data_IF_009404642383
#
_entry.id   IF_009404642383
#
_cell.length_a   1.000
_cell.length_b   1.000
_cell.length_c   1.000
_cell.angle_alpha   90.00
_cell.angle_beta   90.00
_cell.angle_gamma   90.00
#
_symmetry.space_group_name_H-M   'P 1'
#
loop_
_entity.id
_entity.type
_entity.pdbx_description
1 polymer ?
#
# COMPACT_ATOMS: atom_id res chain seq x y z
N UNK A 1 8.59 18.39 9.76
CA UNK A 1 8.42 16.88 10.50
C UNK A 1 6.75 16.83 10.50
N UNK A 2 5.95 16.03 9.62
CA UNK A 2 4.32 15.98 10.31
C UNK A 2 3.96 14.94 10.92
N UNK A 3 2.87 15.28 11.49
CA UNK A 3 1.87 14.21 12.19
C UNK A 3 1.28 13.21 11.35
N UNK A 4 1.18 12.05 12.42
CA UNK A 4 0.54 11.02 11.98
C UNK A 4 -0.72 11.26 10.90
N UNK A 5 -1.69 11.66 11.99
CA UNK A 5 -3.24 12.22 11.37
C UNK A 5 -2.94 12.83 9.87
N UNK A 6 -1.79 14.19 9.29
CA UNK A 6 -1.24 14.37 8.42
C UNK A 6 -1.20 13.77 7.34
N UNK A 7 -0.27 13.03 7.96
CA UNK A 7 0.07 11.63 7.13
C UNK A 7 -0.72 10.87 6.35
N UNK A 8 -1.39 10.62 7.04
CA UNK A 8 -2.58 9.19 7.32
C UNK A 8 -3.22 10.37 6.03
N UNK A 9 -4.29 11.44 6.46
CA UNK A 9 -5.04 12.29 5.61
C UNK A 9 -4.66 12.38 4.14
N UNK A 10 -3.43 12.94 3.90
CA UNK A 10 -2.69 12.48 2.63
C UNK A 10 -2.59 11.91 1.85
N UNK A 11 -2.32 10.40 2.65
CA UNK A 11 -2.31 9.41 1.95
C UNK A 11 -3.82 8.85 0.87
N UNK A 12 -4.37 9.13 1.78
CA UNK A 12 -6.06 8.91 1.43
C UNK A 12 -6.57 9.52 0.26
N UNK A 13 -5.89 11.15 0.55
CA UNK A 13 -6.35 12.21 -0.62
C UNK A 13 -5.78 11.90 -1.63
N UNK A 14 -4.45 11.61 -1.68
CA UNK A 14 -3.60 10.93 -2.85
C UNK A 14 -4.19 9.81 -3.71
N UNK A 15 -4.59 8.82 -2.81
CA UNK A 15 -5.60 7.05 -3.20
C UNK A 15 -6.14 8.16 -4.56
N UNK A 16 -7.51 8.89 -3.79
CA UNK A 16 -8.58 8.91 -4.89
C UNK A 16 -7.77 9.81 -5.99
N UNK A 17 -6.70 10.63 -5.70
CA UNK A 17 -6.32 11.21 -6.72
C UNK A 17 -5.91 10.23 -8.01
N UNK A 18 -5.08 9.65 -7.48
CA UNK A 18 -4.53 8.45 -8.03
C UNK A 18 -5.63 7.36 -8.64
N UNK A 19 -6.72 7.64 -8.15
CA UNK A 19 -7.75 6.35 -8.54
C UNK A 19 -8.55 7.40 -10.33
N UNK A 20 -8.51 8.41 -9.63
CA UNK A 20 -9.07 9.62 -10.71
C UNK A 20 -8.66 9.90 -12.70
N UNK A 21 -7.30 9.92 -11.86
CA UNK A 21 -6.49 10.04 -12.81
C UNK A 21 -6.16 8.30 -13.65
N UNK A 22 -5.80 7.62 -13.11
CA UNK A 22 -5.92 6.13 -13.76
C UNK A 22 -7.23 6.02 -14.81
N UNK A 23 -8.08 6.24 -14.52
CA UNK A 23 -9.08 6.42 -15.53
C UNK A 23 -9.83 5.11 -15.53
N UNK A 24 -10.88 4.49 -16.14
CA UNK A 24 -11.08 3.07 -16.40
C UNK A 24 -10.72 2.01 -17.19
N UNK A 25 -10.07 1.18 -16.63
CA UNK A 25 -9.39 -0.34 -17.49
C UNK A 25 -8.25 0.40 -16.91
N UNK A 26 -7.78 1.59 -16.52
CA UNK A 26 -6.24 1.55 -16.69
C UNK A 26 -5.27 1.27 -15.58
N UNK A 27 -4.39 1.30 -15.57
CA UNK A 27 -3.00 0.75 -14.54
C UNK A 27 -2.11 1.91 -14.51
N UNK A 28 -1.99 1.97 -13.30
CA UNK A 28 -0.86 3.00 -12.55
C UNK A 28 -0.20 2.04 -11.55
N UNK A 29 1.71 2.31 -11.67
CA UNK A 29 2.65 2.01 -10.82
C UNK A 29 3.09 3.19 -10.27
N UNK A 30 2.91 2.53 -8.73
CA UNK A 30 3.60 3.62 -7.58
C UNK A 30 4.72 3.05 -7.15
N UNK A 31 5.63 3.86 -7.30
CA UNK A 31 6.94 3.56 -5.92
C UNK A 31 6.69 4.04 -4.55
N UNK A 32 6.23 3.63 -3.56
CA UNK A 32 6.24 4.18 -2.52
C UNK A 32 6.59 3.32 -0.95
N UNK A 33 6.42 4.16 -0.19
CA UNK A 33 7.23 3.44 1.58
C UNK A 33 6.28 2.88 1.64
N UNK A 34 6.76 1.75 2.82
CA UNK A 34 5.41 0.66 3.87
C UNK A 34 4.79 1.67 4.76
N UNK A 35 5.10 3.01 4.80
CA UNK A 35 4.02 3.95 5.76
C UNK A 35 2.48 3.87 4.90
N UNK A 36 3.27 4.60 3.38
CA UNK A 36 1.77 4.87 2.33
C UNK A 36 1.17 3.30 2.03
N UNK A 37 1.25 2.75 1.97
CA UNK A 37 0.97 1.17 1.90
C UNK A 37 -0.26 0.59 2.73
N UNK A 38 0.91 0.84 4.29
CA UNK A 38 -0.09 0.25 5.14
C UNK A 38 -1.45 1.04 5.77
N UNK A 39 -1.41 2.83 5.69
CA UNK A 39 -2.39 3.62 5.89
C UNK A 39 -3.41 3.10 4.71
N UNK A 40 -3.21 2.75 3.00
CA UNK A 40 -4.29 2.14 2.37
C UNK A 40 -4.96 1.27 2.79
N UNK A 41 -3.62 -0.13 3.38
CA UNK A 41 -4.37 -1.24 3.66
C UNK A 41 -5.39 -1.22 4.97
N UNK A 42 -4.91 -0.12 5.84
CA UNK A 42 -5.81 -0.39 6.74
C UNK A 42 -7.44 0.30 7.13
N UNK A 43 -7.00 1.58 5.68
CA UNK A 43 -8.21 2.27 5.35
C UNK A 43 -9.23 1.44 4.49
N UNK A 44 -8.73 0.55 3.75
CA UNK A 44 -9.46 -0.53 3.01
C UNK A 44 -9.88 -1.37 4.04
N UNK A 45 -9.09 -1.98 5.06
CA UNK A 45 -9.80 -3.09 5.66
C UNK A 45 -10.61 -2.71 7.31
N UNK A 46 -10.61 -1.42 7.12
CA UNK A 46 -11.04 -0.96 8.77
C UNK A 46 -10.46 -1.16 9.77
N UNK A 47 -9.71 -1.02 9.33
CA UNK A 47 -8.28 -1.09 10.84
C UNK A 47 -7.89 0.40 11.30
N UNK A 48 -7.37 0.32 12.89
CA UNK A 48 -6.82 1.22 13.47
C UNK A 48 -5.52 1.63 13.45
N UNK A 49 -4.73 2.99 14.01
CA UNK A 49 -4.10 2.99 13.85
C UNK A 49 -2.80 2.23 13.59
N UNK A 50 -2.67 1.63 15.32
CA UNK A 50 -1.86 0.26 15.27
C UNK A 50 -1.95 -0.89 14.59
N UNK A 51 -3.06 -1.40 14.14
CA UNK A 51 -2.75 -2.58 13.37
C UNK A 51 -2.44 -2.07 11.72
N UNK A 52 -2.29 -0.55 11.74
CA UNK A 52 -1.42 0.31 10.32
C UNK A 52 -0.18 0.01 10.29
N UNK A 53 0.69 0.75 12.14
CA UNK A 53 1.77 0.23 11.87
C UNK A 53 1.92 -1.42 12.08
N UNK A 54 1.57 -2.40 12.34
CA UNK A 54 1.48 -3.89 12.94
C UNK A 54 2.01 -4.11 11.05
N UNK A 55 0.65 -3.77 10.38
CA UNK A 55 0.84 -3.88 8.77
C UNK A 55 2.31 -3.76 8.32
N UNK A 56 2.62 -2.40 8.38
CA UNK A 56 3.98 -1.30 7.98
C UNK A 56 5.38 -2.55 8.48
N UNK A 57 5.52 -3.35 9.74
CA UNK A 57 6.20 -3.52 10.20
C UNK A 57 6.92 -5.15 9.55
N UNK A 58 5.78 -5.56 8.72
CA UNK A 58 5.86 -7.09 8.10
C UNK A 58 6.34 -7.07 6.41
N UNK A 59 6.12 -5.58 6.28
CA UNK A 59 6.61 -4.99 4.58
C UNK A 59 8.03 -5.46 3.93
N UNK A 60 8.03 -6.03 3.46
CA UNK A 60 9.53 -5.94 2.46
C UNK A 60 9.96 -5.06 1.93
N UNK A 61 10.80 -5.01 2.05
CA UNK A 61 11.58 -3.86 0.56
C UNK A 61 11.18 -4.58 -0.90
N UNK A 62 11.12 -4.27 -1.55
CA UNK A 62 10.34 -4.20 -2.66
C UNK A 62 9.45 -5.32 -3.15
N UNK A 63 8.19 -5.12 -1.88
CA UNK A 63 7.44 -6.11 -2.05
C UNK A 63 5.84 -4.99 -2.85
N UNK A 64 5.44 -5.91 -3.22
CA UNK A 64 4.08 -5.62 -4.62
C UNK A 64 2.87 -5.60 -3.54
N UNK A 65 2.20 -4.46 -3.51
CA UNK A 65 0.74 -4.29 -3.12
C UNK A 65 -0.20 -3.98 -4.36
N UNK A 66 -1.24 -4.77 -4.32
CA UNK A 66 -1.87 -5.06 -5.67
C UNK A 66 -3.94 -4.23 -5.30
N UNK A 67 -3.91 -3.15 -5.76
CA UNK A 67 -5.56 -2.67 -5.61
C UNK A 67 -5.99 -2.80 -6.96
N UNK A 68 -7.27 -3.42 -6.79
CA UNK A 68 -8.42 -3.41 -8.11
C UNK A 68 -9.95 -2.33 -7.96
N UNK A 69 -9.88 -1.21 -8.93
CA UNK A 69 -10.84 -0.21 -8.64
C UNK A 69 -11.74 -1.29 -9.38
N UNK A 70 -12.85 -0.81 -8.70
CA UNK A 70 -14.36 -1.82 -9.14
C UNK A 70 -15.47 -1.16 -9.27
N UNK A 71 -16.68 -1.78 -9.51
CA UNK A 71 -18.41 -0.56 -9.33
C UNK A 71 -18.21 0.04 -7.83
N UNK A 72 -17.67 -0.68 -6.82
CA UNK A 72 -17.83 -0.55 -5.38
C UNK A 72 -16.62 0.32 -4.70
N UNK A 73 -16.16 0.50 -5.26
CA UNK A 73 -14.93 1.67 -4.97
C UNK A 73 -13.70 0.45 -5.58
N UNK A 74 -12.30 0.86 -4.20
CA UNK A 74 -11.12 0.24 -4.55
C UNK A 74 -10.82 -0.93 -3.41
N UNK A 75 -10.68 -2.27 -4.03
CA UNK A 75 -10.12 -3.11 -3.42
C UNK A 75 -9.05 -4.05 -3.23
N UNK A 76 -8.64 -4.19 -1.96
CA UNK A 76 -6.79 -4.74 -1.28
C UNK A 76 -7.06 -5.87 -2.01
N UNK A 77 -6.52 -6.66 -3.22
CA UNK A 77 -6.33 -7.85 -3.70
C UNK A 77 -5.03 -8.48 -3.13
N UNK A 78 -4.02 -7.96 -2.64
CA UNK A 78 -2.72 -8.71 -2.32
C UNK A 78 -1.61 -7.83 -1.48
N UNK A 79 -1.24 -8.04 -0.54
CA UNK A 79 0.05 -6.97 0.07
C UNK A 79 0.91 -7.75 0.33
N UNK A 80 2.26 -7.16 0.25
CA UNK A 80 3.73 -7.76 0.36
C UNK A 80 3.83 -8.80 -0.60
N UNK A 81 3.50 -8.90 -1.74
CA UNK A 81 4.09 -9.81 -2.55
C UNK A 81 5.33 -9.71 -2.92
N UNK A 82 6.38 -10.61 -2.65
CA UNK A 82 7.77 -10.62 -2.66
C UNK A 82 8.39 -11.94 -2.99
N UNK A 83 7.45 -12.86 -3.68
CA UNK A 83 7.81 -14.34 -4.44
C UNK A 83 8.99 -14.01 -5.34
N UNK A 84 8.60 -12.64 -6.47
CA UNK A 84 9.90 -12.80 -7.34
C UNK A 84 11.26 -12.13 -6.95
N UNK A 85 11.72 -11.81 -5.64
CA UNK A 85 12.71 -11.69 -4.95
C UNK A 85 13.59 -12.91 -4.23
N UNK A 86 12.09 -13.49 -3.60
CA UNK A 86 12.49 -14.79 -2.52
C UNK A 86 13.10 -15.83 -3.32
N UNK A 87 12.58 -16.28 -4.58
CA UNK A 87 12.96 -17.33 -5.16
C UNK A 87 14.23 -17.50 -5.65
N UNK A 88 14.81 -15.93 -6.41
CA UNK A 88 16.07 -15.54 -6.84
C UNK A 88 16.89 -15.40 -6.01
N UNK A 89 16.67 -14.62 -5.15
CA UNK A 89 17.98 -13.86 -4.24
C UNK A 89 17.30 -13.26 -3.26
N UNK A 90 16.91 -14.31 -2.41
CA UNK A 90 16.39 -14.19 -0.76
C UNK A 90 17.18 -13.22 0.09
N UNK A 91 18.43 -12.90 -0.30
CA UNK A 91 19.36 -12.37 0.81
C UNK A 91 19.36 -10.54 0.23
N UNK A 92 18.17 -10.47 -0.49
CA UNK A 92 17.78 -9.14 -0.95
C UNK A 92 16.84 -8.58 -0.11
N UNK A 93 16.25 -9.37 0.49
CA UNK A 93 15.11 -8.83 1.56
C UNK A 93 15.31 -8.53 2.84
N UNK A 94 14.63 -7.63 2.95
CA UNK A 94 14.79 -6.92 4.16
C UNK A 94 13.62 -6.97 4.47
N UNK A 95 13.38 -6.50 5.84
CA UNK A 95 12.64 -6.33 6.85
C UNK A 95 12.62 -5.05 7.88
N UNK A 96 11.58 -4.36 8.24
CA UNK A 96 11.82 -2.91 9.23
C UNK A 96 10.84 -2.90 10.18
#
# INVERSE_FOLDING_TARGET
TESWATFKARSLASLNDLVERTGPKGTTLVFTSGGYVSVVCAHLLGLNDEQAFTINWTLANVGITKLVVGRDGVHLISINEHAHVEAENPSLLTYR
#
